data_IF_862807597877
#
_entry.id   IF_862807597877
#
_cell.length_a   1.000
_cell.length_b   1.000
_cell.length_c   1.000
_cell.angle_alpha   90.00
_cell.angle_beta   90.00
_cell.angle_gamma   90.00
#
_symmetry.space_group_name_H-M   'P 1'
#
loop_
_entity.id
_entity.type
_entity.pdbx_description
1 polymer ?
#
# COMPACT_ATOMS: atom_id res chain seq x y z
N UNK A 1 4.58 -17.36 19.50
CA UNK A 1 5.89 -16.14 19.56
C UNK A 1 5.04 -14.55 19.37
N UNK A 2 5.85 -13.89 19.67
CA UNK A 2 4.84 -12.49 19.95
C UNK A 2 5.12 -12.46 18.38
N UNK A 3 3.73 -11.13 17.99
CA UNK A 3 3.93 -10.59 16.51
C UNK A 3 5.33 -9.60 16.56
N UNK A 4 5.84 -8.84 17.51
CA UNK A 4 6.91 -7.77 17.63
C UNK A 4 8.09 -9.08 17.13
N UNK A 5 8.33 -10.17 18.23
CA UNK A 5 9.47 -10.90 17.91
C UNK A 5 9.67 -11.96 16.29
N UNK A 6 8.38 -11.80 16.07
CA UNK A 6 8.62 -12.11 14.73
C UNK A 6 8.85 -11.13 13.42
N UNK A 7 8.26 -9.76 13.69
CA UNK A 7 8.36 -8.70 12.80
C UNK A 7 9.87 -8.63 12.82
N UNK A 8 10.82 -8.68 14.12
CA UNK A 8 12.13 -8.83 14.25
C UNK A 8 12.58 -9.53 12.98
N UNK A 9 12.70 -10.82 13.25
CA UNK A 9 12.97 -11.67 12.42
C UNK A 9 12.63 -11.75 10.92
N UNK A 10 11.50 -11.12 10.46
CA UNK A 10 11.30 -10.73 9.11
C UNK A 10 11.58 -10.07 8.57
N UNK A 11 11.95 -8.78 9.63
CA UNK A 11 12.89 -7.44 8.90
C UNK A 11 14.13 -7.55 8.40
N UNK A 12 14.80 -8.65 9.26
CA UNK A 12 16.40 -8.96 8.73
C UNK A 12 16.54 -9.75 6.83
N UNK A 13 15.48 -10.19 7.12
CA UNK A 13 15.16 -10.32 5.39
C UNK A 13 14.86 -9.74 4.52
N UNK A 14 15.83 -8.78 3.47
CA UNK A 14 15.87 -7.89 2.87
C UNK A 14 14.98 -8.68 1.65
N UNK A 15 13.45 -7.48 1.09
CA UNK A 15 12.69 -7.73 0.41
C UNK A 15 12.19 -6.75 -0.97
N UNK A 16 13.23 -5.56 -0.99
CA UNK A 16 12.70 -4.75 -1.98
C UNK A 16 11.96 -4.97 -3.11
N UNK A 17 11.15 -4.74 -3.78
CA UNK A 17 10.83 -4.47 -5.72
C UNK A 17 11.53 -3.81 -5.96
N UNK A 18 11.08 -4.07 -7.35
CA UNK A 18 12.04 -3.24 -8.47
C UNK A 18 11.03 -2.70 -9.76
N UNK A 19 10.72 -1.45 -9.60
CA UNK A 19 9.89 -0.66 -10.49
C UNK A 19 10.61 -0.74 -11.97
N UNK A 20 11.25 -1.22 -12.31
CA UNK A 20 12.24 -1.55 -13.44
C UNK A 20 12.29 -2.93 -14.19
N UNK A 21 11.77 -3.76 -13.03
CA UNK A 21 11.65 -5.51 -13.78
C UNK A 21 11.03 -5.70 -14.49
N UNK A 22 10.84 -6.59 -15.33
CA UNK A 22 9.88 -7.25 -16.23
C UNK A 22 9.52 -8.56 -15.68
N UNK A 23 10.03 -9.38 -14.47
CA UNK A 23 9.69 -10.45 -13.55
C UNK A 23 8.82 -10.44 -12.90
N UNK A 24 8.37 -11.32 -12.19
CA UNK A 24 7.04 -11.40 -10.92
C UNK A 24 8.04 -12.73 -10.15
N UNK A 25 8.31 -12.69 -9.23
CA UNK A 25 8.68 -11.08 -8.18
C UNK A 25 9.52 -10.47 -8.91
N UNK A 26 9.47 -9.51 -8.83
CA UNK A 26 10.34 -8.12 -9.32
C UNK A 26 11.67 -8.20 -8.92
N UNK A 27 11.72 -8.74 -7.96
CA UNK A 27 13.14 -9.25 -7.24
C UNK A 27 13.09 -10.56 -6.47
N UNK A 28 14.22 -11.31 -7.20
CA UNK A 28 14.24 -12.87 -6.77
C UNK A 28 14.54 -12.81 -5.01
N UNK A 29 14.76 -11.82 -4.22
CA UNK A 29 15.44 -12.17 -3.16
C UNK A 29 13.88 -11.84 -2.40
N UNK A 30 13.05 -11.59 -2.72
CA UNK A 30 11.67 -11.78 -2.01
C UNK A 30 11.22 -13.49 -1.80
N UNK A 31 11.49 -14.18 -2.63
CA UNK A 31 11.83 -15.89 -2.45
C UNK A 31 12.46 -16.19 -0.93
N UNK A 32 13.34 -15.35 -0.42
CA UNK A 32 14.15 -15.84 0.65
C UNK A 32 12.92 -15.66 2.15
N UNK A 33 12.06 -14.35 1.95
CA UNK A 33 11.23 -14.44 2.97
C UNK A 33 10.12 -15.28 2.80
N UNK A 34 9.43 -15.60 1.83
CA UNK A 34 8.27 -16.52 1.05
C UNK A 34 8.62 -18.02 1.92
N UNK A 35 10.07 -18.70 1.62
CA UNK A 35 10.69 -20.15 2.19
C UNK A 35 10.37 -19.52 3.43
N UNK A 36 11.04 -18.81 4.16
CA UNK A 36 10.58 -19.06 5.65
C UNK A 36 9.33 -18.95 6.40
N UNK A 37 8.42 -18.18 5.24
CA UNK A 37 7.36 -18.29 6.08
C UNK A 37 6.36 -19.50 5.41
N UNK A 38 6.42 -20.13 4.47
CA UNK A 38 6.17 -21.37 3.53
C UNK A 38 6.04 -22.50 5.01
N UNK A 39 7.77 -22.49 5.07
CA UNK A 39 7.53 -23.11 6.84
C UNK A 39 7.15 -23.12 8.06
N UNK A 40 7.18 -21.68 8.36
CA UNK A 40 6.55 -21.22 9.75
C UNK A 40 4.91 -21.74 8.99
N UNK A 41 4.33 -21.23 8.20
CA UNK A 41 2.62 -21.79 8.09
C UNK A 41 2.69 -23.49 8.33
N UNK A 42 3.65 -24.29 7.70
CA UNK A 42 3.39 -25.68 7.76
C UNK A 42 3.49 -26.03 9.42
N UNK A 43 4.65 -25.49 10.29
CA UNK A 43 5.31 -25.48 11.47
C UNK A 43 3.78 -25.21 12.41
N UNK A 44 3.36 -23.81 11.85
CA UNK A 44 1.63 -23.78 12.86
C UNK A 44 0.45 -24.28 12.45
N UNK A 45 0.77 -25.64 11.11
CA UNK A 45 -0.52 -26.84 11.23
C UNK A 45 -1.38 -25.98 10.02
N UNK A 46 -0.44 -25.20 9.19
CA UNK A 46 -1.76 -24.58 8.01
C UNK A 46 -1.82 -25.96 7.39
N UNK A 47 -2.65 -26.15 6.45
CA UNK A 47 -2.92 -26.96 5.37
C UNK A 47 -3.07 -26.18 4.21
N UNK A 48 -2.94 -26.87 2.78
CA UNK A 48 -2.75 -26.74 1.30
C UNK A 48 -1.72 -25.25 1.42
N UNK A 49 -0.55 -25.48 2.09
CA UNK A 49 0.63 -24.53 2.11
C UNK A 49 1.48 -24.32 1.02
N UNK A 50 0.98 -23.18 -0.49
CA UNK A 50 1.42 -23.56 -1.84
C UNK A 50 2.34 -22.82 -1.98
N UNK A 51 3.90 -22.54 -2.04
CA UNK A 51 4.76 -20.96 -2.22
C UNK A 51 4.77 -21.21 -4.06
N UNK A 52 3.89 -20.70 -4.89
CA UNK A 52 4.60 -20.47 -6.34
C UNK A 52 5.55 -20.27 -7.03
N UNK A 53 5.14 -19.89 -8.26
CA UNK A 53 6.49 -19.71 -9.17
C UNK A 53 6.50 -18.00 -9.09
N UNK A 54 5.67 -17.73 -8.71
CA UNK A 54 5.75 -15.74 -8.71
C UNK A 54 5.36 -15.40 -7.38
N UNK A 55 6.04 -15.99 -6.41
CA UNK A 55 6.32 -15.62 -5.06
C UNK A 55 5.24 -15.56 -4.66
N UNK A 56 3.82 -16.11 -4.69
CA UNK A 56 2.31 -16.06 -4.03
C UNK A 56 2.74 -17.06 -3.04
N UNK A 57 2.89 -16.79 -1.85
CA UNK A 57 2.47 -17.87 -0.38
C UNK A 57 1.00 -18.01 -0.16
N UNK A 58 0.12 -19.14 0.08
CA UNK A 58 -0.99 -19.16 0.26
C UNK A 58 -1.45 -20.55 1.48
N UNK A 59 -1.78 -20.50 2.37
CA UNK A 59 -2.14 -21.50 3.16
C UNK A 59 -3.66 -21.19 3.75
N UNK A 60 -4.08 -22.76 4.67
CA UNK A 60 -5.43 -22.68 5.10
C UNK A 60 -5.56 -23.28 6.43
N UNK A 61 -6.33 -22.91 7.27
CA UNK A 61 -6.76 -23.13 8.65
C UNK A 61 -8.20 -23.73 8.53
N UNK A 62 -8.36 -25.46 8.09
CA UNK A 62 -9.48 -25.71 8.62
C UNK A 62 -10.35 -24.94 9.30
N UNK A 63 -11.56 -25.34 9.04
CA UNK A 63 -12.48 -24.59 10.05
C UNK A 63 -12.89 -25.64 11.04
N UNK A 64 -13.00 -25.35 12.45
CA UNK A 64 -13.31 -25.89 13.61
C UNK A 64 -14.64 -26.91 13.33
N UNK A 65 -14.39 -28.05 14.13
CA UNK A 65 -16.02 -28.77 13.96
C UNK A 65 -17.14 -27.98 14.15
N UNK A 66 -18.08 -28.13 13.22
CA UNK A 66 -19.15 -28.23 13.32
C UNK A 66 -19.43 -26.27 12.88
N UNK A 67 -18.29 -25.81 12.20
CA UNK A 67 -17.96 -24.14 11.85
C UNK A 67 -17.74 -24.44 10.47
N UNK A 68 -18.02 -25.07 9.70
CA UNK A 68 -17.50 -25.58 8.11
C UNK A 68 -18.80 -24.61 7.39
N UNK A 69 -20.15 -23.93 7.92
CA UNK A 69 -20.85 -23.38 6.88
C UNK A 69 -20.72 -21.78 7.21
N UNK A 70 -19.57 -21.28 8.40
CA UNK A 70 -19.36 -19.88 8.63
C UNK A 70 -18.61 -19.87 6.92
N UNK A 71 -18.53 -18.27 6.23
CA UNK A 71 -17.98 -18.04 4.83
C UNK A 71 -16.39 -17.85 5.46
N UNK A 72 -16.05 -18.45 4.55
CA UNK A 72 -14.19 -18.71 4.51
C UNK A 72 -13.99 -17.13 4.48
N UNK A 73 -13.10 -16.98 5.46
CA UNK A 73 -12.40 -15.58 5.87
C UNK A 73 -10.82 -15.48 5.50
N UNK A 74 -10.25 -14.41 4.56
CA UNK A 74 -8.95 -14.11 4.28
C UNK A 74 -8.28 -13.18 5.06
N UNK A 75 -7.11 -13.39 5.29
CA UNK A 75 -6.12 -12.24 5.30
C UNK A 75 -4.82 -12.23 4.43
N UNK A 76 -4.41 -10.94 3.74
CA UNK A 76 -3.40 -10.59 3.03
C UNK A 76 -2.13 -9.60 3.52
N UNK A 77 -1.17 -9.56 3.75
CA UNK A 77 -0.14 -9.01 3.39
C UNK A 77 1.08 -9.16 2.80
N UNK A 78 1.79 -8.06 1.84
CA UNK A 78 2.74 -8.38 1.43
C UNK A 78 4.04 -8.47 1.61
N UNK A 79 4.81 -9.03 1.18
CA UNK A 79 6.52 -9.29 1.01
C UNK A 79 7.19 -8.93 1.16
N UNK A 80 6.98 -7.78 -0.15
CA UNK A 80 8.05 -7.02 -0.31
C UNK A 80 7.88 -5.47 0.63
N UNK A 81 9.24 -4.70 0.28
CA UNK A 81 9.39 -3.39 0.83
C UNK A 81 9.81 -2.66 -0.55
N UNK A 82 9.30 -1.35 -0.45
CA UNK A 82 10.02 0.16 -1.26
C UNK A 82 11.42 -0.29 -1.76
N UNK A 83 12.10 0.23 -2.48
CA UNK A 83 13.46 -0.03 -2.76
C UNK A 83 14.20 1.20 -2.56
N UNK A 84 13.67 2.20 -1.87
CA UNK A 84 14.22 3.48 -1.48
C UNK A 84 14.55 2.87 0.06
N UNK A 85 15.89 3.45 0.47
CA UNK A 85 16.29 3.29 1.88
C UNK A 85 16.44 1.93 2.35
N UNK A 86 16.23 0.75 0.86
CA UNK A 86 16.20 -0.92 1.73
C UNK A 86 17.39 -1.14 0.60
N UNK A 87 18.93 -0.23 0.82
CA UNK A 87 20.00 -1.03 -0.17
C UNK A 87 20.83 -2.00 0.69
N UNK A 88 20.91 -1.70 1.88
CA UNK A 88 21.66 -3.26 2.82
C UNK A 88 20.79 -3.53 3.48
N UNK A 89 21.44 -4.30 4.56
CA UNK A 89 20.37 -5.28 6.17
C UNK A 89 19.87 -4.06 6.83
N UNK A 90 18.80 -4.45 7.47
CA UNK A 90 17.89 -3.90 7.48
C UNK A 90 18.55 -3.81 9.35
N UNK A 91 18.38 -3.33 10.22
CA UNK A 91 19.07 -3.09 12.06
C UNK A 91 17.78 -3.18 12.57
N UNK A 92 16.77 -3.48 13.14
CA UNK A 92 15.95 -3.07 14.22
C UNK A 92 16.86 -2.93 15.32
N UNK A 93 15.26 -1.75 15.57
CA UNK A 93 16.11 -1.31 17.50
C UNK A 93 15.13 -1.27 17.67
N UNK A 94 14.96 -1.31 19.52
CA UNK A 94 13.98 -1.71 20.32
C UNK A 94 14.08 -0.38 21.41
N UNK A 95 13.21 0.53 21.52
CA UNK A 95 13.08 1.50 22.85
C UNK A 95 12.01 1.34 23.71
N UNK A 96 12.69 0.59 24.90
CA UNK A 96 11.65 0.37 25.85
C UNK A 96 11.42 1.42 26.14
N UNK A 97 10.00 1.56 26.88
CA UNK A 97 9.43 2.57 27.69
C UNK A 97 9.63 3.87 27.03
N UNK A 98 9.59 4.14 25.84
CA UNK A 98 9.68 5.62 25.14
C UNK A 98 8.75 7.13 25.83
N UNK A 99 9.78 7.60 26.10
CA UNK A 99 9.61 8.71 27.38
C UNK A 99 8.32 9.66 26.21
N UNK A 100 8.21 9.72 25.08
CA UNK A 100 7.83 10.68 24.22
C UNK A 100 7.36 11.78 23.46
N UNK A 101 9.71 11.53 24.05
CA UNK A 101 10.11 12.74 23.44
C UNK A 101 10.95 12.65 21.78
N UNK A 102 12.02 13.49 21.55
CA UNK A 102 12.88 13.02 20.95
C UNK A 102 13.69 11.92 20.64
N UNK A 103 13.54 10.77 20.11
CA UNK A 103 14.45 9.36 20.10
C UNK A 103 15.76 9.19 18.69
N UNK A 104 16.95 9.07 18.85
CA UNK A 104 17.99 8.88 18.04
C UNK A 104 17.60 7.79 17.64
N UNK A 105 17.88 8.09 15.72
CA UNK A 105 18.08 6.98 15.15
C UNK A 105 19.32 5.79 15.01
N UNK A 106 19.65 5.13 15.81
CA UNK A 106 20.68 4.66 15.87
C UNK A 106 22.06 5.78 15.81
N UNK A 107 23.06 5.50 15.23
CA UNK A 107 24.21 6.64 14.74
C UNK A 107 24.09 7.02 13.10
N UNK A 108 22.84 7.14 12.85
CA UNK A 108 22.59 7.95 11.60
C UNK A 108 22.65 9.47 11.68
N UNK A 109 22.29 9.95 13.05
CA UNK A 109 22.26 11.54 12.87
C UNK A 109 20.39 11.52 12.84
N UNK A 110 19.75 10.99 12.56
CA UNK A 110 18.03 11.51 12.62
C UNK A 110 18.03 10.67 13.90
N UNK A 111 16.65 12.07 14.02
CA UNK A 111 16.10 11.94 15.29
C UNK A 111 14.32 11.61 15.30
N UNK A 112 13.76 11.00 15.52
CA UNK A 112 12.67 10.74 15.66
C UNK A 112 11.86 11.56 16.30
N UNK A 113 11.17 12.67 16.11
CA UNK A 113 10.58 13.61 16.44
C UNK A 113 9.17 14.07 16.66
N UNK A 114 8.57 14.44 18.22
CA UNK A 114 7.08 14.45 18.08
C UNK A 114 6.83 15.92 17.69
N UNK A 115 7.83 16.81 17.05
CA UNK A 115 7.67 17.99 16.41
C UNK A 115 7.33 17.44 14.75
N UNK A 116 7.80 16.85 14.39
CA UNK A 116 8.00 16.33 12.57
C UNK A 116 6.46 15.05 12.69
N UNK A 117 6.71 14.31 13.64
CA UNK A 117 5.61 13.24 13.96
C UNK A 117 4.76 13.36 15.34
N UNK A 118 3.59 14.03 15.53
CA UNK A 118 3.23 14.55 16.61
C UNK A 118 2.16 13.25 17.09
N UNK A 119 2.03 11.95 16.34
CA UNK A 119 1.46 10.82 16.85
C UNK A 119 2.62 10.37 18.82
N UNK A 120 3.46 10.47 18.12
CA UNK A 120 4.77 10.26 18.97
C UNK A 120 4.02 10.52 20.39
N UNK A 121 3.73 11.48 20.90
CA UNK A 121 3.10 11.78 22.23
C UNK A 121 2.13 10.62 22.61
N UNK A 122 1.25 10.30 21.62
CA UNK A 122 0.50 8.92 22.12
C UNK A 122 0.98 7.62 22.07
N UNK A 123 1.89 7.68 22.29
CA UNK A 123 2.86 6.52 21.92
C UNK A 123 4.01 6.42 23.33
N UNK A 124 4.09 7.45 23.93
CA UNK A 124 4.44 7.54 25.31
C UNK A 124 4.26 6.29 26.11
N UNK A 125 5.74 5.95 27.08
CA UNK A 125 5.62 4.59 27.51
C UNK A 125 5.11 3.11 27.15
N UNK A 126 4.97 3.04 25.31
CA UNK A 126 5.24 1.81 24.60
C UNK A 126 6.56 1.92 24.77
N UNK A 127 6.49 0.12 23.95
CA UNK A 127 7.85 0.07 23.23
C UNK A 127 8.26 0.23 21.83
N UNK A 128 8.90 1.11 21.21
CA UNK A 128 8.92 1.17 19.95
C UNK A 128 10.17 0.56 19.29
N UNK A 129 9.25 -0.22 17.89
CA UNK A 129 10.58 -0.64 17.16
C UNK A 129 11.18 0.52 16.36
N UNK A 130 11.99 0.48 15.32
CA UNK A 130 12.86 1.80 14.81
C UNK A 130 13.46 0.56 13.67
N UNK A 131 14.18 1.50 12.53
CA UNK A 131 15.76 0.95 12.32
C UNK A 131 16.76 1.71 12.95
N UNK A 132 18.01 1.32 12.71
CA UNK A 132 18.87 2.62 13.28
C UNK A 132 18.88 4.05 12.18
N UNK A 133 18.17 4.11 11.52
CA UNK A 133 18.00 5.31 10.64
C UNK A 133 19.04 5.37 9.78
N UNK A 134 19.15 4.14 9.12
CA UNK A 134 20.04 4.24 8.18
C UNK A 134 19.28 3.66 6.89
N UNK A 135 17.96 2.75 7.20
CA UNK A 135 17.07 1.69 6.13
C UNK A 135 15.63 2.38 6.66
N UNK A 136 14.63 1.84 5.96
CA UNK A 136 13.32 1.75 6.66
C UNK A 136 13.34 0.92 7.60
N UNK A 137 11.99 0.78 8.33
CA UNK A 137 12.19 -0.97 9.04
C UNK A 137 11.47 -1.96 8.75
N UNK A 138 10.49 -2.01 7.30
CA UNK A 138 9.70 -2.75 6.49
C UNK A 138 8.86 -3.49 7.40
N UNK A 139 8.21 -2.61 8.17
CA UNK A 139 7.16 -2.80 9.15
C UNK A 139 5.95 -3.17 8.56
N UNK A 140 5.96 -1.94 6.97
CA UNK A 140 5.36 -1.80 6.09
C UNK A 140 5.68 -3.56 4.94
N UNK A 141 5.07 -4.32 4.60
CA UNK A 141 3.85 -4.87 5.26
C UNK A 141 4.36 -6.26 6.31
N UNK A 142 5.92 -6.12 6.68
CA UNK A 142 6.01 -7.71 7.49
C UNK A 142 5.10 -7.58 8.91
N UNK A 143 5.12 -6.23 9.23
CA UNK A 143 4.18 -6.35 9.92
C UNK A 143 2.84 -7.23 10.28
N UNK A 144 2.16 -6.72 9.28
CA UNK A 144 0.83 -7.98 8.68
C UNK A 144 1.24 -8.97 8.69
N UNK A 145 2.02 -9.38 8.76
CA UNK A 145 2.54 -11.03 8.19
C UNK A 145 2.83 -11.64 9.38
N UNK A 146 3.37 -10.86 10.52
CA UNK A 146 4.13 -11.67 11.65
C UNK A 146 2.90 -11.42 12.86
N UNK A 147 1.50 -10.32 12.52
CA UNK A 147 -0.02 -10.27 13.38
C UNK A 147 -1.04 -11.49 12.57
N UNK A 148 -0.79 -11.44 11.52
CA UNK A 148 -1.78 -12.88 11.16
C UNK A 148 -1.10 -13.89 11.54
N UNK A 149 0.50 -14.59 11.32
CA UNK A 149 0.65 -15.47 11.59
C UNK A 149 0.59 -15.66 13.53
N UNK A 150 0.77 -14.36 14.29
CA UNK A 150 0.60 -14.32 15.45
C UNK A 150 -0.98 -15.10 15.86
N UNK A 151 -2.02 -14.20 15.33
CA UNK A 151 -3.53 -14.49 15.34
C UNK A 151 -3.65 -15.73 14.90
N UNK A 152 -2.95 -16.75 14.23
CA UNK A 152 -2.77 -18.29 14.07
C UNK A 152 -2.35 -18.94 15.05
N UNK A 153 -1.48 -18.33 15.18
CA UNK A 153 -0.93 -19.53 16.82
C UNK A 153 -1.97 -19.59 18.02
N UNK A 154 -2.14 -18.18 17.76
CA UNK A 154 -3.11 -17.69 18.96
C UNK A 154 -4.62 -18.79 18.49
N UNK A 155 -5.16 -18.67 17.69
CA UNK A 155 -6.57 -19.44 17.82
C UNK A 155 -6.16 -20.86 17.76
N UNK A 156 -5.13 -21.54 17.55
CA UNK A 156 -4.66 -23.01 17.74
C UNK A 156 -4.46 -23.06 19.43
N UNK A 157 -3.66 -22.44 19.87
CA UNK A 157 -2.90 -23.05 21.08
C UNK A 157 -4.05 -22.54 22.07
N UNK A 158 -5.43 -21.64 22.08
CA UNK A 158 -6.72 -20.65 22.62
C UNK A 158 -7.59 -21.73 22.68
N UNK A 159 -7.23 -22.61 21.42
CA UNK A 159 -8.73 -23.66 21.12
C UNK A 159 -9.97 -22.56 20.93
N UNK A 160 -9.67 -21.35 20.06
CA UNK A 160 -10.73 -20.81 19.33
C UNK A 160 -11.57 -21.09 18.53
N UNK A 161 -12.77 -21.51 18.37
CA UNK A 161 -13.92 -21.59 17.21
C UNK A 161 -13.58 -20.47 15.97
N UNK A 162 -13.56 -21.11 14.98
CA UNK A 162 -13.38 -20.58 13.85
C UNK A 162 -14.01 -21.25 12.12
N UNK A 163 -14.24 -20.17 11.59
CA UNK A 163 -14.70 -20.97 10.26
C UNK A 163 -13.38 -21.78 9.56
N UNK A 164 -13.42 -21.05 7.86
CA UNK A 164 -12.09 -21.24 7.49
C UNK A 164 -11.25 -20.03 7.49
N UNK A 165 -10.10 -19.96 7.61
CA UNK A 165 -9.24 -19.07 7.77
C UNK A 165 -8.46 -19.36 6.16
N UNK A 166 -8.78 -18.44 5.69
CA UNK A 166 -7.69 -18.26 4.29
C UNK A 166 -5.92 -17.25 4.30
N UNK A 167 -4.89 -17.80 4.13
CA UNK A 167 -3.98 -16.73 4.59
C UNK A 167 -2.95 -16.97 3.02
N UNK A 168 -2.74 -15.55 2.68
CA UNK A 168 -2.54 -15.04 1.76
C UNK A 168 -0.95 -14.01 1.54
N UNK A 169 0.14 -14.37 1.62
CA UNK A 169 1.32 -13.04 1.53
C UNK A 169 1.20 -12.77 -0.18
N UNK A 170 1.81 -11.91 -0.76
CA UNK A 170 1.69 -11.11 -1.58
C UNK A 170 3.50 -10.68 -2.17
N UNK A 171 4.08 -11.16 -3.23
CA UNK A 171 5.04 -10.28 -4.14
C UNK A 171 4.82 -8.75 -4.56
N UNK A 172 5.39 -7.83 -4.56
CA UNK A 172 5.01 -7.15 -5.62
C UNK A 172 4.29 -5.54 -5.20
N UNK A 173 3.36 -5.62 -3.98
CA UNK A 173 2.81 -4.52 -3.91
C UNK A 173 2.81 -3.27 -4.02
N UNK A 174 4.54 -2.75 -3.66
CA UNK A 174 4.73 -1.53 -3.55
C UNK A 174 4.93 -0.81 -5.16
N UNK A 175 5.21 -1.86 -5.78
CA UNK A 175 5.02 -1.42 -7.23
C UNK A 175 3.82 -1.63 -7.80
N UNK A 176 2.42 -1.54 -7.26
CA UNK A 176 1.44 -1.83 -7.45
C UNK A 176 0.89 -3.11 -8.25
N UNK A 177 2.03 -4.35 -8.07
CA UNK A 177 1.74 -5.40 -8.85
C UNK A 177 1.48 -6.70 -8.31
N UNK A 178 1.13 -6.21 -6.77
CA UNK A 178 0.94 -7.48 -6.29
C UNK A 178 -0.68 -8.32 -5.88
N UNK A 179 -1.05 -8.08 -6.63
CA UNK A 179 -2.56 -8.26 -6.76
C UNK A 179 -2.67 -9.04 -8.31
N UNK A 180 -1.85 -8.77 -8.86
CA UNK A 180 -2.04 -9.48 -10.81
C UNK A 180 -2.03 -10.50 -10.92
N UNK A 181 -0.96 -11.71 -10.22
CA UNK A 181 -1.11 -13.02 -10.54
C UNK A 181 -1.94 -13.58 -9.20
N UNK A 182 -2.79 -13.14 -8.89
CA UNK A 182 -3.06 -13.45 -7.18
C UNK A 182 -4.14 -14.82 -7.60
N UNK A 183 -4.16 -16.01 -7.48
CA UNK A 183 -4.88 -16.79 -7.33
C UNK A 183 -6.04 -16.93 -6.36
N UNK A 184 -7.51 -16.42 -6.93
CA UNK A 184 -8.54 -16.30 -5.76
C UNK A 184 -9.22 -17.93 -5.54
N UNK A 185 -9.03 -18.85 -6.92
CA UNK A 185 -9.14 -20.25 -6.10
C UNK A 185 -8.37 -20.86 -5.62
N UNK A 186 -7.21 -20.64 -5.33
CA UNK A 186 -6.28 -21.23 -4.61
C UNK A 186 -6.39 -20.60 -3.30
N UNK A 187 -6.45 -19.55 -2.87
CA UNK A 187 -7.05 -18.52 -2.14
C UNK A 187 -8.41 -19.30 -1.75
N UNK A 188 -9.45 -19.28 -1.82
CA UNK A 188 -10.34 -20.18 -1.30
C UNK A 188 -11.29 -18.96 -0.27
N UNK A 189 -10.77 -18.15 -0.14
CA UNK A 189 -11.93 -16.74 0.90
C UNK A 189 -13.17 -16.37 0.03
N UNK A 190 -14.10 -16.14 0.65
CA UNK A 190 -15.30 -15.53 0.40
C UNK A 190 -15.24 -13.79 0.80
N UNK A 191 -14.74 -13.61 1.70
CA UNK A 191 -14.17 -12.17 1.89
C UNK A 191 -12.39 -12.10 2.52
N UNK A 192 -12.14 -11.04 2.20
CA UNK A 192 -10.58 -10.84 2.68
C UNK A 192 -10.50 -9.69 3.15
N UNK A 193 -9.55 -9.17 4.41
CA UNK A 193 -8.74 -7.81 4.57
C UNK A 193 -7.39 -8.02 4.39
N UNK A 194 -6.71 -7.51 3.58
CA UNK A 194 -5.52 -6.97 4.07
C UNK A 194 -4.92 -6.25 5.26
N UNK A 195 -3.90 -6.30 6.01
CA UNK A 195 -3.25 -5.65 6.97
C UNK A 195 -2.20 -5.14 6.59
N UNK A 196 -2.47 -3.68 5.90
CA UNK A 196 -1.51 -3.07 5.52
C UNK A 196 -1.83 -1.53 5.65
N UNK A 197 -2.40 -1.22 6.56
CA UNK A 197 -2.89 -0.17 7.43
C UNK A 197 -1.83 0.61 8.18
N UNK A 198 -1.64 2.12 8.30
CA UNK A 198 -0.96 2.56 9.14
C UNK A 198 -1.66 2.49 10.97
N UNK A 199 -2.18 3.56 11.49
CA UNK A 199 -2.21 3.60 13.03
C UNK A 199 -3.54 1.85 13.57
N UNK A 200 -3.22 1.93 14.44
CA UNK A 200 -4.40 0.55 15.33
C UNK A 200 -5.42 1.52 15.28
N UNK A 201 -6.30 0.51 14.98
CA UNK A 201 -8.17 0.40 14.67
C UNK A 201 -8.39 1.41 13.42
N UNK A 202 -7.35 1.16 12.30
CA UNK A 202 -7.51 1.64 11.10
C UNK A 202 -8.62 0.90 10.07
N UNK A 203 -9.67 1.30 9.58
CA UNK A 203 -10.34 0.87 8.73
C UNK A 203 -10.52 1.66 7.36
N UNK A 204 -10.07 1.04 6.18
CA UNK A 204 -10.06 1.51 4.84
C UNK A 204 -10.91 1.22 4.05
N UNK A 205 -11.80 1.59 3.61
CA UNK A 205 -12.81 0.84 2.24
C UNK A 205 -12.54 1.67 1.24
N UNK A 206 -11.81 3.00 1.57
CA UNK A 206 -12.17 3.98 0.08
C UNK A 206 -10.35 4.16 0.12
N UNK A 207 -10.21 4.13 -1.37
CA UNK A 207 -9.28 4.50 -2.31
C UNK A 207 -9.00 5.64 -2.96
N UNK A 208 -8.18 6.18 -3.32
CA UNK A 208 -8.09 6.90 -5.32
C UNK A 208 -8.72 6.44 -6.04
N UNK A 209 -9.17 6.69 -7.49
CA UNK A 209 -8.86 5.94 -8.22
C UNK A 209 -7.72 6.60 -8.86
N UNK A 210 -7.07 6.05 -9.99
CA UNK A 210 -5.93 6.20 -10.38
C UNK A 210 -5.96 6.12 -11.41
N UNK A 211 -4.67 6.98 -12.29
CA UNK A 211 -4.47 6.80 -13.72
C UNK A 211 -2.83 7.33 -13.92
N UNK A 212 -2.31 6.85 -14.97
CA UNK A 212 -1.29 7.46 -15.68
C UNK A 212 -1.46 8.53 -16.97
N UNK A 213 -0.89 9.13 -16.92
CA UNK A 213 -0.85 10.86 -17.93
C UNK A 213 0.46 11.05 -18.66
N UNK A 214 0.49 10.58 -19.79
CA UNK A 214 1.62 10.62 -20.73
C UNK A 214 1.57 11.71 -21.65
N UNK A 215 2.29 12.67 -22.06
CA UNK A 215 2.16 13.49 -22.80
C UNK A 215 3.70 13.61 -23.67
N UNK A 216 3.42 13.18 -24.88
CA UNK A 216 5.07 13.66 -25.62
C UNK A 216 4.06 14.96 -26.99
N UNK A 217 5.28 15.89 -27.17
CA UNK A 217 5.42 16.71 -27.46
C UNK A 217 6.51 16.96 -28.47
N UNK A 218 5.82 17.29 -29.84
CA UNK A 218 6.89 17.15 -31.41
C UNK A 218 7.07 18.69 -31.32
N UNK A 219 7.89 19.46 -31.51
CA UNK A 219 8.73 20.70 -31.60
C UNK A 219 9.07 20.71 -33.16
N UNK A 220 8.57 22.03 -33.64
CA UNK A 220 9.61 22.06 -34.65
C UNK A 220 10.79 22.77 -34.86
N UNK A 221 11.89 22.53 -34.97
CA UNK A 221 13.16 23.12 -34.85
C UNK A 221 13.64 23.94 -36.34
N UNK A 222 14.28 25.33 -36.12
CA UNK A 222 14.66 25.77 -37.01
C UNK A 222 15.85 26.90 -36.01
N UNK A 223 16.81 27.78 -37.31
CA UNK A 223 17.32 28.15 -36.57
C UNK A 223 16.82 29.42 -35.92
N UNK A 224 17.42 29.95 -34.50
CA UNK A 224 16.88 30.73 -33.72
C UNK A 224 16.64 31.93 -33.95
N UNK A 225 17.37 32.71 -35.15
CA UNK A 225 17.02 34.22 -35.73
C UNK A 225 15.87 33.92 -36.88
N UNK A 226 15.35 33.29 -37.51
CA UNK A 226 14.49 32.94 -37.98
C UNK A 226 12.81 31.80 -37.88
N UNK A 227 13.30 31.89 -36.30
CA UNK A 227 12.04 31.46 -35.71
C UNK A 227 10.73 32.00 -35.53
N UNK A 228 10.57 33.01 -36.10
CA UNK A 228 9.36 33.75 -35.92
C UNK A 228 8.19 33.07 -36.92
N UNK A 229 7.09 32.64 -36.17
CA UNK A 229 5.98 32.07 -36.96
C UNK A 229 6.38 31.02 -37.40
N UNK A 230 7.36 30.08 -36.57
CA UNK A 230 7.76 29.17 -37.46
C UNK A 230 8.03 27.96 -36.04
N UNK A 231 8.85 28.28 -35.44
CA UNK A 231 9.55 27.16 -34.81
C UNK A 231 8.45 26.83 -33.55
N UNK A 232 8.69 25.56 -33.13
CA UNK A 232 7.46 24.95 -31.82
C UNK A 232 8.65 24.70 -31.20
N UNK A 233 8.68 25.19 -30.06
CA UNK A 233 9.50 25.03 -28.51
C UNK A 233 9.06 23.90 -28.27
N UNK A 234 9.06 22.37 -28.10
CA UNK A 234 8.73 21.75 -27.49
C UNK A 234 8.70 21.46 -25.50
N UNK A 235 9.82 21.81 -25.32
CA UNK A 235 10.20 22.95 -23.86
C UNK A 235 8.96 23.99 -23.57
N UNK A 236 8.75 24.88 -24.27
CA UNK A 236 7.93 26.01 -24.01
C UNK A 236 6.10 25.37 -23.72
N UNK A 237 5.66 24.28 -25.03
CA UNK A 237 4.84 23.97 -24.48
C UNK A 237 4.11 23.07 -23.56
N UNK A 238 5.39 22.07 -23.39
CA UNK A 238 4.82 21.07 -22.32
C UNK A 238 5.08 21.88 -20.96
N UNK A 239 5.83 23.21 -20.70
CA UNK A 239 5.43 24.40 -19.88
C UNK A 239 3.64 24.62 -19.83
N UNK A 240 3.29 25.17 -20.76
CA UNK A 240 1.53 25.35 -21.13
C UNK A 240 0.80 24.59 -20.86
N UNK A 241 1.39 23.38 -21.11
CA UNK A 241 -0.15 21.86 -20.28
C UNK A 241 0.05 21.88 -18.96
N UNK A 242 1.01 22.43 -18.62
CA UNK A 242 1.70 22.38 -17.06
C UNK A 242 0.46 23.42 -16.19
N UNK A 243 0.81 24.45 -16.96
CA UNK A 243 0.25 25.95 -16.30
C UNK A 243 -1.43 25.58 -16.33
N UNK A 244 -2.09 25.05 -17.67
CA UNK A 244 -3.41 24.75 -17.80
C UNK A 244 -3.99 24.00 -16.89
N UNK A 245 -3.27 23.19 -15.69
CA UNK A 245 -3.82 22.76 -14.77
C UNK A 245 -3.89 23.42 -13.34
N UNK A 246 -4.84 23.48 -12.98
CA UNK A 246 -4.77 24.17 -11.32
C UNK A 246 -4.01 24.06 -10.35
N UNK A 247 -2.93 25.13 -10.28
CA UNK A 247 -2.01 25.06 -9.52
C UNK A 247 -2.08 24.34 -8.01
N UNK A 248 -3.13 24.35 -7.20
CA UNK A 248 -3.31 24.05 -5.84
C UNK A 248 -3.72 22.89 -6.22
N UNK A 249 -3.96 22.39 -7.18
CA UNK A 249 -4.36 20.47 -6.97
C UNK A 249 -3.52 19.76 -7.40
N UNK A 250 -2.26 19.76 -6.37
CA UNK A 250 -1.11 18.79 -6.31
C UNK A 250 -1.47 18.04 -4.67
N UNK A 251 0.06 16.81 -4.72
CA UNK A 251 0.02 16.60 -3.65
C UNK A 251 0.01 17.60 -2.32
N UNK A 252 1.35 18.66 -2.54
CA UNK A 252 1.07 19.75 -1.84
C UNK A 252 0.07 20.76 -0.95
N UNK A 253 -0.67 20.25 -2.42
CA UNK A 253 -2.23 21.51 -1.74
C UNK A 253 -3.24 20.95 -1.45
N UNK A 254 -3.26 19.22 -1.38
CA UNK A 254 -4.59 18.86 -1.16
C UNK A 254 -4.38 17.74 -0.09
N UNK A 255 -5.22 17.49 0.42
CA UNK A 255 -5.51 16.55 1.81
C UNK A 255 -6.94 15.66 1.47
N UNK A 256 -7.15 15.11 2.69
CA UNK A 256 -8.34 13.95 2.65
C UNK A 256 -8.54 12.98 1.28
N UNK A 257 -10.13 13.43 1.15
CA UNK A 257 -10.89 13.39 -0.02
C UNK A 257 -10.80 13.88 -1.49
N UNK A 258 -9.38 14.93 -1.42
CA UNK A 258 -9.38 16.11 -2.76
C UNK A 258 -8.08 15.35 -3.36
N UNK A 259 -8.89 15.48 -4.84
CA UNK A 259 -7.62 14.74 -5.92
C UNK A 259 -6.78 15.98 -6.42
N UNK A 260 -5.75 14.97 -6.89
CA UNK A 260 -4.44 16.05 -7.73
C UNK A 260 -4.33 15.56 -8.97
N UNK A 261 -3.58 16.38 -9.61
CA UNK A 261 -2.51 16.41 -10.91
C UNK A 261 -0.77 15.91 -10.08
N UNK A 262 0.01 14.89 -10.45
CA UNK A 262 1.14 15.15 -9.87
C UNK A 262 1.75 15.04 -11.10
N UNK A 263 3.20 16.05 -11.62
CA UNK A 263 3.95 15.72 -12.29
C UNK A 263 4.93 15.09 -11.79
N UNK A 264 5.28 13.95 -12.12
CA UNK A 264 6.28 12.96 -11.74
C UNK A 264 7.59 13.20 -12.10
N UNK A 265 7.60 13.64 -13.64
CA UNK A 265 8.78 13.97 -14.29
C UNK A 265 8.20 14.79 -15.58
N UNK A 266 9.31 15.38 -16.09
CA UNK A 266 9.66 16.39 -17.29
C UNK A 266 11.32 15.99 -17.77
N UNK A 267 10.86 15.84 -19.12
CA UNK A 267 12.10 16.33 -19.88
C UNK A 267 11.73 17.03 -21.02
N UNK A 268 12.71 17.71 -21.78
CA UNK A 268 12.67 18.19 -23.11
C UNK A 268 13.34 18.93 -23.80
N UNK A 269 13.75 19.47 -24.94
CA UNK A 269 13.99 20.25 -25.41
C UNK A 269 13.59 20.60 -26.43
N UNK A 270 14.21 21.95 -27.77
CA UNK A 270 13.36 22.49 -28.87
C UNK A 270 12.13 21.20 -29.51
N UNK A 271 13.31 19.94 -29.55
CA UNK A 271 12.68 19.22 -30.91
C UNK A 271 11.81 18.53 -30.48
N UNK A 272 11.57 18.05 -28.90
CA UNK A 272 10.68 17.14 -28.12
C UNK A 272 11.29 17.12 -26.65
N UNK A 273 9.42 17.06 -26.18
CA UNK A 273 9.82 16.74 -24.44
C UNK A 273 8.67 15.81 -24.18
N UNK A 274 8.67 15.25 -23.14
CA UNK A 274 7.45 14.78 -22.08
C UNK A 274 7.09 14.79 -21.02
N UNK A 275 6.15 14.46 -20.43
CA UNK A 275 5.41 14.88 -19.35
C UNK A 275 5.12 13.82 -18.65
N UNK A 276 5.00 12.93 -17.12
CA UNK A 276 4.63 11.93 -16.91
C UNK A 276 4.00 12.46 -15.54
N UNK A 277 2.35 12.38 -15.36
CA UNK A 277 1.73 12.47 -14.73
C UNK A 277 1.11 11.39 -14.16
N UNK A 278 0.77 11.18 -13.00
CA UNK A 278 -0.17 10.73 -12.09
C UNK A 278 -1.09 11.47 -11.52
N UNK A 279 -2.55 11.05 -12.01
CA UNK A 279 -3.84 11.48 -11.19
C UNK A 279 -4.53 10.75 -10.23
N UNK A 280 -5.20 11.31 -9.43
CA UNK A 280 -5.59 10.50 -8.28
C UNK A 280 -6.95 11.61 -7.89
N UNK A 281 -7.86 10.96 -7.31
CA UNK A 281 -9.48 11.15 -7.27
C UNK A 281 -9.92 10.39 -6.52
N UNK A 282 -10.51 10.18 -5.39
CA UNK A 282 -12.06 9.53 -4.40
C UNK A 282 -13.29 9.28 -5.33
N UNK A 283 -13.62 10.52 -5.96
CA UNK A 283 -14.91 10.81 -6.66
C UNK A 283 -14.43 10.34 -7.77
N UNK A 284 -15.22 9.20 -8.24
CA UNK A 284 -15.16 8.81 -9.74
C UNK A 284 -15.71 9.81 -10.90
N UNK A 285 -16.49 10.64 -10.65
CA UNK A 285 -16.70 11.68 -11.59
C UNK A 285 -15.99 12.77 -11.46
N UNK A 286 -15.18 13.13 -10.64
CA UNK A 286 -13.96 14.13 -10.12
C UNK A 286 -12.61 12.90 -11.16
N UNK A 287 -12.50 12.14 -10.82
CA UNK A 287 -11.71 11.06 -11.60
C UNK A 287 -11.53 11.43 -12.94
N UNK A 288 -12.88 11.37 -13.99
CA UNK A 288 -13.46 11.25 -15.02
C UNK A 288 -13.18 13.04 -15.90
N UNK A 289 -13.50 13.92 -14.68
CA UNK A 289 -13.42 14.85 -15.36
C UNK A 289 -12.19 15.70 -15.39
N UNK A 290 -11.02 15.07 -14.07
CA UNK A 290 -9.86 15.35 -14.42
C UNK A 290 -9.24 14.80 -15.91
N UNK A 291 -9.37 13.48 -16.11
CA UNK A 291 -8.93 12.95 -17.66
C UNK A 291 -9.65 13.65 -18.65
N UNK A 292 -10.86 14.06 -18.72
CA UNK A 292 -11.52 14.84 -19.46
C UNK A 292 -10.48 16.55 -19.78
N UNK A 293 -10.17 17.09 -18.80
CA UNK A 293 -9.64 18.05 -18.37
C UNK A 293 -8.03 17.71 -19.33
N UNK A 294 -7.65 16.82 -18.82
CA UNK A 294 -6.24 16.67 -20.06
C UNK A 294 -6.12 16.39 -21.30
N UNK A 295 -7.50 15.64 -21.67
CA UNK A 295 -7.83 15.58 -23.33
C UNK A 295 -7.81 16.76 -24.06
N UNK A 296 -8.75 18.24 -22.93
CA UNK A 296 -9.61 19.00 -23.33
C UNK A 296 -7.64 20.10 -23.73
N UNK A 297 -6.80 19.96 -22.86
CA UNK A 297 -5.44 20.37 -22.99
C UNK A 297 -4.89 20.15 -24.16
N UNK A 298 -4.85 18.65 -24.69
CA UNK A 298 -4.23 18.47 -25.81
C UNK A 298 -4.70 18.78 -26.94
N UNK A 299 -6.09 18.47 -26.91
CA UNK A 299 -6.82 19.46 -28.39
C UNK A 299 -6.77 20.66 -28.54
N UNK A 300 -6.64 21.62 -27.63
CA UNK A 300 -6.70 23.08 -27.12
C UNK A 300 -5.30 23.23 -27.92
N UNK A 301 -4.09 22.77 -27.39
CA UNK A 301 -2.54 22.88 -27.88
C UNK A 301 -2.84 22.59 -29.42
N UNK A 302 -3.19 21.48 -29.82
CA UNK A 302 -2.96 20.62 -30.99
C UNK A 302 -3.75 21.97 -32.28
N UNK A 303 -4.75 22.59 -31.49
CA UNK A 303 -5.31 23.47 -32.21
C UNK A 303 -4.68 24.60 -32.13
N UNK A 304 -3.74 25.17 -31.52
CA UNK A 304 -2.85 26.21 -31.40
C UNK A 304 -1.53 25.98 -31.99
N UNK A 305 -1.01 24.70 -31.79
CA UNK A 305 0.36 24.96 -32.42
C UNK A 305 0.37 23.64 -32.99
N UNK A 306 -0.83 23.16 -34.35
CA UNK A 306 -0.64 22.70 -35.47
C UNK A 306 -1.17 20.77 -35.25
N UNK A 307 -2.10 20.05 -35.64
CA UNK A 307 -2.31 18.78 -35.24
C UNK A 307 -0.76 17.34 -35.44
N UNK A 308 -0.63 16.95 -33.97
CA UNK A 308 0.25 16.34 -33.85
C UNK A 308 1.01 16.82 -32.98
N UNK A 309 1.22 18.38 -32.70
CA UNK A 309 1.84 18.77 -32.37
C UNK A 309 2.04 17.61 -30.34
N UNK A 310 1.35 17.48 -29.66
CA UNK A 310 0.97 16.93 -28.47
C UNK A 310 0.19 15.82 -28.67
N UNK A 311 0.80 14.73 -28.06
CA UNK A 311 -0.20 13.54 -27.97
C UNK A 311 -0.05 13.25 -26.39
N UNK A 312 -1.29 12.84 -25.76
CA UNK A 312 -1.87 11.99 -24.40
C UNK A 312 -2.01 10.48 -24.63
N UNK A 313 -1.55 10.15 -23.89
CA UNK A 313 -1.73 8.63 -23.32
C UNK A 313 -1.99 8.73 -22.09
N UNK A 314 -3.39 8.25 -21.55
CA UNK A 314 -3.94 8.00 -20.65
C UNK A 314 -3.98 6.23 -20.01
N UNK A 315 -3.27 6.04 -18.98
CA UNK A 315 -3.43 4.54 -18.36
C UNK A 315 -4.08 4.72 -17.35
N UNK A 316 -5.01 3.76 -17.07
CA UNK A 316 -5.57 3.45 -15.74
C UNK A 316 -5.31 2.48 -15.37
N UNK A 317 -4.90 2.53 -13.80
CA UNK A 317 -3.86 1.82 -12.91
C UNK A 317 -5.27 0.90 -11.79
N UNK A 318 -5.70 1.49 -10.88
CA UNK A 318 -6.88 1.01 -10.27
C UNK A 318 -7.75 1.80 -10.05
N UNK A 319 -8.99 1.45 -9.19
CA UNK A 319 -9.92 2.42 -8.69
C UNK A 319 -10.30 1.86 -7.70
N UNK A 320 -11.48 3.04 -7.08
CA UNK A 320 -11.82 3.02 -5.35
C UNK A 320 -12.71 1.75 -5.17
N UNK A 321 -12.11 0.48 -4.32
CA UNK A 321 -12.65 -0.34 -3.87
C UNK A 321 -13.96 0.17 -3.25
N UNK A 322 -14.21 1.32 -2.54
CA UNK A 322 -15.62 1.88 -1.99
C UNK A 322 -16.88 1.22 -2.77
N UNK A 323 -16.47 0.92 -4.52
CA UNK A 323 -17.92 0.75 -5.20
C UNK A 323 -18.02 -0.68 -4.89
N UNK A 324 -17.39 -1.53 -4.39
CA UNK A 324 -18.06 -2.95 -4.19
C UNK A 324 -17.89 -3.23 -2.64
N UNK A 325 -17.23 -3.05 -1.40
CA UNK A 325 -17.38 -2.87 -0.11
C UNK A 325 -18.61 -2.18 0.28
N UNK A 326 -19.00 -1.21 -0.39
CA UNK A 326 -20.49 -0.32 0.32
C UNK A 326 -21.38 -2.17 -0.04
N UNK A 327 -21.26 -3.04 -1.05
CA UNK A 327 -22.35 -3.97 -0.95
C UNK A 327 -22.05 -4.93 -0.30
N UNK A 328 -21.13 -4.78 0.88
CA UNK A 328 -20.64 -5.55 1.64
C UNK A 328 -19.97 -5.09 3.33
N UNK A 329 -21.14 -4.21 3.86
CA UNK A 329 -21.00 -3.37 4.84
C UNK A 329 -20.81 -3.87 6.16
N UNK A 330 -21.14 -5.25 5.86
CA UNK A 330 -20.56 -6.71 7.22
C UNK A 330 -19.63 -6.45 7.41
N UNK A 331 -18.20 -6.37 6.40
CA UNK A 331 -17.31 -6.71 6.64
C UNK A 331 -16.53 -4.95 7.97
N UNK A 332 -17.07 -4.28 7.45
CA UNK A 332 -16.81 -2.80 8.25
C UNK A 332 -17.41 -3.00 9.44
N UNK A 333 -18.41 -3.46 9.17
CA UNK A 333 -19.84 -3.68 10.48
C UNK A 333 -18.84 -3.89 12.05
N UNK A 334 -17.80 -5.23 11.17
CA UNK A 334 -17.42 -6.34 11.89
C UNK A 334 -16.37 -5.98 12.55
N UNK A 335 -15.44 -5.30 11.18
CA UNK A 335 -14.03 -4.91 11.85
C UNK A 335 -14.42 -3.46 13.30
N UNK A 336 -15.38 -2.62 12.78
CA UNK A 336 -15.82 -1.42 13.83
C UNK A 336 -15.53 -2.38 15.27
N UNK A 337 -16.46 -3.85 15.21
CA UNK A 337 -16.95 -4.24 16.48
C UNK A 337 -15.67 -4.67 17.16
N UNK A 338 -14.78 -5.75 16.09
CA UNK A 338 -13.37 -5.81 16.43
C UNK A 338 -12.62 -5.36 17.45
N UNK A 339 -13.00 -3.48 16.41
CA UNK A 339 -12.02 -2.32 17.17
C UNK A 339 -12.41 -2.72 18.65
N UNK A 340 -13.24 -1.86 19.11
CA UNK A 340 -14.53 -1.81 20.52
C UNK A 340 -13.29 -3.14 21.32
N UNK A 341 -14.23 -4.32 20.64
CA UNK A 341 -13.66 -5.69 21.30
C UNK A 341 -12.04 -5.31 21.81
N UNK A 342 -11.22 -5.42 21.12
CA UNK A 342 -9.78 -5.43 21.38
C UNK A 342 -9.51 -3.99 22.41
N UNK A 343 -10.56 -2.66 22.43
CA UNK A 343 -10.11 -1.39 22.90
C UNK A 343 -9.61 -0.93 22.38
N UNK A 344 -9.54 -0.56 21.19
CA UNK A 344 -9.24 0.14 20.43
C UNK A 344 -10.04 0.98 19.62
N UNK A 345 -9.97 2.31 19.22
CA UNK A 345 -11.23 3.15 18.63
C UNK A 345 -11.62 3.06 17.71
N UNK A 346 -12.24 2.87 16.45
CA UNK A 346 -12.53 2.17 15.17
C UNK A 346 -12.16 3.82 14.16
N UNK A 347 -11.43 3.90 13.18
CA UNK A 347 -10.79 4.69 12.90
C UNK A 347 -10.67 4.60 11.30
N UNK A 348 -11.84 5.16 10.51
CA UNK A 348 -11.99 4.97 9.61
C UNK A 348 -11.32 5.96 8.26
N UNK A 349 -10.57 5.63 7.69
CA UNK A 349 -9.86 6.63 6.78
C UNK A 349 -9.95 6.26 5.64
N UNK A 350 -9.75 7.12 4.58
CA UNK A 350 -9.65 6.81 3.03
C UNK A 350 -7.93 6.75 3.16
N UNK A 351 -8.03 5.65 2.19
CA UNK A 351 -6.29 5.43 1.27
C UNK A 351 -6.10 6.30 0.42
N UNK A 352 -5.26 7.66 0.24
CA UNK A 352 -4.81 8.15 -0.39
C UNK A 352 -3.75 7.55 -1.44
N UNK A 353 -3.66 6.38 -1.79
CA UNK A 353 -3.23 5.65 -2.62
C UNK A 353 -4.15 4.29 -3.19
N UNK A 354 -3.15 3.22 -3.67
CA UNK A 354 -4.14 1.67 -3.60
C UNK A 354 -2.78 1.07 -3.22
N UNK A 355 -3.85 -0.14 -2.81
CA UNK A 355 -2.84 -1.56 -2.25
C UNK A 355 -4.10 -2.58 -2.79
N UNK A 356 -3.15 -3.51 -2.39
CA UNK A 356 -3.40 -5.21 -3.20
C UNK A 356 -5.32 -5.27 -3.33
N UNK A 357 -5.49 -5.07 -1.69
CA UNK A 357 -6.92 -5.07 -1.68
C UNK A 357 -7.92 -4.14 -2.06
N UNK A 358 -7.62 -3.33 -2.76
CA UNK A 358 -8.18 -2.43 -4.24
C UNK A 358 -8.33 -3.18 -5.33
N UNK A 359 -7.23 -3.76 -5.74
CA UNK A 359 -7.73 -4.81 -6.84
C UNK A 359 -8.11 -6.07 -6.97
N UNK A 360 -7.81 -6.39 -5.47
CA UNK A 360 -8.31 -7.67 -5.39
C UNK A 360 -10.28 -7.55 -5.18
N UNK A 361 -10.42 -6.19 -4.61
CA UNK A 361 -12.29 -6.14 -4.77
C UNK A 361 -12.58 -6.49 -6.13
N UNK A 362 -12.07 -5.55 -6.78
CA UNK A 362 -12.83 -5.66 -8.16
C UNK A 362 -12.39 -6.93 -8.71
N UNK A 363 -11.78 -7.85 -8.71
CA UNK A 363 -11.16 -9.37 -9.35
C UNK A 363 -12.52 -9.92 -8.42
N UNK A 364 -13.18 -9.70 -7.70
CA UNK A 364 -14.40 -10.87 -6.97
C UNK A 364 -14.14 -10.78 -5.71
N UNK A 365 -13.12 -10.18 -4.82
CA UNK A 365 -13.17 -10.65 -3.36
C UNK A 365 -13.22 -9.26 -2.88
N UNK A 366 -14.34 -8.98 -2.20
CA UNK A 366 -14.50 -7.64 -0.89
C UNK A 366 -13.01 -7.95 -0.48
N UNK A 367 -12.39 -6.46 -0.07
CA UNK A 367 -10.97 -6.77 0.77
C UNK A 367 -10.96 -5.39 1.37
N UNK A 368 -11.22 -5.10 2.35
CA UNK A 368 -11.04 -3.73 2.80
C UNK A 368 -9.84 -3.68 3.66
N UNK A 369 -8.96 -2.88 3.70
CA UNK A 369 -8.04 -2.81 4.86
C UNK A 369 -7.70 -2.43 5.94
N UNK A 370 -6.84 -2.93 6.74
CA UNK A 370 -6.83 -2.79 8.45
C UNK A 370 -5.42 -2.09 8.81
N UNK A 371 -5.45 -1.18 10.27
CA UNK A 371 -4.18 -0.86 10.72
C UNK A 371 -3.15 -2.15 11.26
N UNK A 372 -1.96 -2.29 10.93
CA UNK A 372 -1.26 -2.61 11.76
C UNK A 372 -0.26 -1.97 12.61
N UNK A 373 -0.50 -0.64 13.04
CA UNK A 373 0.04 0.37 14.32
C UNK A 373 0.91 0.52 13.82
N UNK A 374 1.89 0.66 12.77
CA UNK A 374 2.91 1.08 12.09
C UNK A 374 2.85 2.44 11.54
N UNK A 375 3.82 3.39 11.32
CA UNK A 375 3.89 4.86 10.93
C UNK A 375 4.89 5.45 10.38
N UNK A 376 5.40 6.44 9.68
CA UNK A 376 6.24 7.06 8.81
C UNK A 376 6.85 6.16 7.63
N UNK A 377 6.05 5.10 7.32
CA UNK A 377 6.17 3.91 6.07
C UNK A 377 7.47 4.55 5.08
N UNK A 378 7.79 4.11 4.37
CA UNK A 378 8.99 4.50 3.19
C UNK A 378 9.96 5.42 3.14
N UNK A 379 10.25 5.38 4.78
CA UNK A 379 11.63 5.99 5.13
C UNK A 379 12.00 5.55 6.12
N UNK A 380 13.12 6.46 6.56
CA UNK A 380 14.20 5.83 7.78
C UNK A 380 13.95 6.50 9.23
N UNK A 381 12.56 7.19 8.84
CA UNK A 381 11.95 7.28 10.26
C UNK A 381 10.70 6.25 10.63
N UNK A 382 10.15 5.16 9.83
CA UNK A 382 9.07 4.11 9.74
C UNK A 382 9.60 3.56 11.16
N UNK A 383 8.29 3.63 12.05
CA UNK A 383 8.06 2.82 13.26
C UNK A 383 6.68 2.04 13.86
N UNK A 384 7.00 1.29 14.64
CA UNK A 384 5.63 0.43 15.04
C UNK A 384 5.76 0.59 16.50
N UNK A 385 4.85 0.22 17.39
CA UNK A 385 4.96 0.12 18.74
C UNK A 385 4.75 -1.23 19.22
N UNK A 386 5.00 -2.09 19.75
CA UNK A 386 5.09 -3.15 20.19
C UNK A 386 3.65 -3.77 20.62
N UNK A 387 2.66 -2.66 21.72
CA UNK A 387 1.68 -2.60 21.97
C UNK A 387 0.67 -2.29 21.01
N UNK A 388 1.17 -1.78 20.20
CA UNK A 388 0.14 -1.67 19.00
C UNK A 388 0.14 -2.47 18.19
N UNK A 389 1.12 -3.45 17.56
CA UNK A 389 0.89 -5.19 17.37
C UNK A 389 -0.02 -6.07 17.81
N UNK A 390 0.10 -5.80 19.11
CA UNK A 390 -0.62 -6.74 19.82
C UNK A 390 -1.79 -6.39 20.22
N UNK A 391 -2.43 -5.07 20.06
CA UNK A 391 -3.86 -4.35 19.36
C UNK A 391 -4.44 -5.20 18.47
N UNK A 392 -3.49 -5.20 17.29
CA UNK A 392 -3.87 -5.53 16.20
C UNK A 392 -4.12 -7.16 16.13
N UNK A 393 -3.10 -7.90 16.92
CA UNK A 393 -3.70 -9.49 16.89
C UNK A 393 -4.78 -9.36 17.78
N UNK A 394 -4.96 -8.57 18.70
CA UNK A 394 -6.61 -8.27 19.73
C UNK A 394 -7.45 -8.37 18.72
N UNK A 395 -7.72 -7.24 17.84
CA UNK A 395 -8.55 -7.03 16.88
C UNK A 395 -8.62 -8.30 15.98
N UNK A 396 -7.88 -8.86 15.42
CA UNK A 396 -8.03 -10.00 14.18
C UNK A 396 -8.49 -10.82 14.85
N UNK A 397 -7.89 -11.55 16.40
CA UNK A 397 -8.90 -12.45 16.84
C UNK A 397 -10.31 -12.24 17.11
N UNK A 398 -10.44 -11.05 17.43
CA UNK A 398 -12.31 -10.52 17.75
C UNK A 398 -12.97 -10.59 16.33
N UNK A 399 -12.40 -9.97 15.08
CA UNK A 399 -12.69 -10.37 14.10
C UNK A 399 -13.35 -11.50 13.61
N UNK A 400 -12.94 -12.47 13.79
CA UNK A 400 -12.70 -14.13 13.85
C UNK A 400 -14.29 -14.39 14.37
N UNK A 401 -13.98 -14.08 15.97
CA UNK A 401 -15.43 -14.52 16.26
C UNK A 401 -16.73 -13.60 16.35
N UNK A 402 -16.59 -12.46 15.56
CA UNK A 402 -18.31 -11.81 14.88
C UNK A 402 -18.30 -12.26 13.61
N UNK A 403 -17.33 -13.16 13.13
CA UNK A 403 -17.64 -14.44 12.00
C UNK A 403 -18.59 -15.81 12.36
N UNK A 404 -18.26 -15.69 14.08
CA UNK A 404 -18.94 -17.34 14.69
C UNK A 404 -19.82 -17.14 15.19
N UNK A 405 -20.38 -15.37 15.65
CA UNK A 405 -21.58 -15.79 15.82
C UNK A 405 -22.79 -16.01 15.06
#
# INVERSE_FOLDING_TARGET
>A
MKAWERLINYVTVRTPSDEESETVPSSVCQFDLARKLEKEMKELGLTEVVLDDKCYLYGKLPATEGKKEIPALGFIAHMDTVSDFCDHEIRPMVTENYDGGDLALGTSGLVLSPKEFPHLTGLKGRTLLTSDGTTILGADDKAGIAEILTMIERIQTENRPHGMICVAFTPDEEIGMGAEHFNLDQFGAEYAYTLDGDSEGEIQYENFNACKAEFEIRGFTVHPGEGKDTMINASLVAMEINNCLPAMETPRGTEDYEGFYHLISMQGEVGEAKLNYIIRDHDKNGFEERKKTLRLIEKNLNAKWGEGTVTLKITDQYLNMKEIVEEHMHLIDHAKKACEAAGVAPLILPIRGGTDGCQLSFKGLPCPNLGTGGHAFHGPYEHISVEGMEKSVELLLALIQEYTK
#
